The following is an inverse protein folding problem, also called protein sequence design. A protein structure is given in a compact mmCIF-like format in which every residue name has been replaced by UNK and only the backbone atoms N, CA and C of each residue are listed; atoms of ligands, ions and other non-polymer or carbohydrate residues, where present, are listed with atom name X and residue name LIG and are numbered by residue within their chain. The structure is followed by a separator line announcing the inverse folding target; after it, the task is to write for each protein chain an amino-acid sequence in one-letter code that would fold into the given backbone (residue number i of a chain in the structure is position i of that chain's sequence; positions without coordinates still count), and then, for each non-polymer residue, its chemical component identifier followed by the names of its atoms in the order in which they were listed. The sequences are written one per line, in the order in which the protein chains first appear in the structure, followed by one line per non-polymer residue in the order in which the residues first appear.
data_IF_514924886001
#
_entry.id   IF_514924886001
#
_cell.length_a   1.000
_cell.length_b   1.000
_cell.length_c   1.000
_cell.angle_alpha   90.00
_cell.angle_beta   90.00
_cell.angle_gamma   90.00
#
_symmetry.space_group_name_H-M   'P 1'
#
loop_
_entity.id
_entity.type
_entity.pdbx_description
1 polymer ?
#
# COMPACT_ATOMS: atom_id res chain seq x y z
N UNK A 1 5.37 16.37 -0.82
CA UNK A 1 4.87 15.74 -2.08
C UNK A 1 5.91 15.44 -3.01
N UNK A 2 5.66 14.42 -3.82
CA UNK A 2 6.66 13.90 -4.76
C UNK A 2 5.94 14.80 -6.31
N UNK A 3 7.63 15.66 -7.11
CA UNK A 3 7.27 16.19 -7.94
C UNK A 3 8.25 15.42 -9.17
N UNK A 4 9.02 14.37 -8.77
CA UNK A 4 9.36 13.29 -10.14
C UNK A 4 9.20 11.79 -9.32
N UNK A 5 9.06 11.37 -10.93
CA UNK A 5 8.94 9.40 -10.87
C UNK A 5 10.26 9.02 -9.84
N UNK A 6 11.55 9.47 -10.46
CA UNK A 6 12.46 9.07 -9.44
C UNK A 6 12.84 9.10 -7.88
N UNK A 7 12.04 10.12 -7.38
CA UNK A 7 12.04 10.99 -5.75
C UNK A 7 10.70 9.60 -5.36
N UNK A 8 9.68 9.72 -6.28
CA UNK A 8 8.55 8.27 -5.86
C UNK A 8 9.57 7.03 -5.87
N UNK A 9 10.51 6.42 -6.78
CA UNK A 9 10.78 4.94 -6.74
C UNK A 9 11.86 5.24 -5.67
N UNK A 10 12.51 6.28 -5.03
CA UNK A 10 13.91 6.32 -4.28
C UNK A 10 12.55 5.83 -2.82
N UNK A 11 11.97 7.42 -3.11
CA UNK A 11 11.16 6.87 -1.28
C UNK A 11 10.39 5.80 -1.34
N UNK A 12 9.46 5.04 -1.97
CA UNK A 12 8.55 3.76 -2.05
C UNK A 12 9.53 2.76 -1.67
N UNK A 13 10.57 3.06 -2.62
CA UNK A 13 11.18 1.27 -2.61
C UNK A 13 12.27 1.30 -0.75
N UNK A 14 12.08 2.60 -0.13
CA UNK A 14 13.12 2.20 0.68
C UNK A 14 11.99 2.04 1.81
N UNK A 15 10.79 3.08 1.90
CA UNK A 15 9.26 2.16 3.01
C UNK A 15 9.15 1.16 2.56
N UNK A 16 8.78 0.52 1.26
CA UNK A 16 8.22 -0.99 1.38
C UNK A 16 9.44 -2.06 1.54
N UNK A 17 10.32 -1.70 1.87
CA UNK A 17 12.03 -2.59 2.28
C UNK A 17 11.47 -2.29 3.75
N UNK A 18 11.48 -1.00 4.41
CA UNK A 18 11.60 -1.20 5.93
C UNK A 18 9.87 -2.18 6.37
N UNK A 19 9.13 -1.71 5.64
CA UNK A 19 7.53 -2.46 5.80
C UNK A 19 7.60 -4.10 5.80
N UNK A 20 7.91 -4.18 4.85
CA UNK A 20 8.49 -5.76 4.72
C UNK A 20 9.51 -6.23 5.52
N UNK A 21 10.61 -5.54 5.99
CA UNK A 21 10.96 -6.21 7.02
C UNK A 21 10.05 -6.17 8.42
N UNK A 22 9.37 -4.94 8.43
CA UNK A 22 8.63 -5.47 9.76
C UNK A 22 7.65 -6.48 9.74
N UNK A 23 6.93 -6.29 8.55
CA UNK A 23 5.92 -7.92 8.24
C UNK A 23 6.84 -9.22 8.42
N UNK A 24 8.09 -9.19 7.86
CA UNK A 24 8.75 -10.72 8.22
C UNK A 24 9.00 -11.13 9.58
N UNK A 25 8.80 -10.06 10.54
CA UNK A 25 9.06 -10.21 12.00
C UNK A 25 7.79 -10.70 12.89
N UNK A 26 6.01 -10.25 11.97
CA UNK A 26 4.89 -10.64 12.57
C UNK A 26 4.28 -12.23 12.33
N UNK A 27 4.38 -12.60 13.06
CA UNK A 27 4.45 -14.44 13.69
C UNK A 27 2.51 -14.24 13.18
N UNK A 28 1.92 -15.62 13.23
CA UNK A 28 0.86 -16.27 13.30
C UNK A 28 0.23 -16.25 14.50
N UNK A 29 1.00 -16.26 15.37
CA UNK A 29 0.34 -15.80 16.99
C UNK A 29 -0.01 -14.27 17.43
N UNK A 30 1.02 -13.49 16.76
CA UNK A 30 0.58 -12.01 16.83
C UNK A 30 -0.15 -11.91 16.30
N UNK A 31 -1.21 -12.22 15.24
CA UNK A 31 -1.95 -11.49 14.62
C UNK A 31 -3.30 -10.88 15.50
N UNK A 32 -3.20 -11.38 16.02
CA UNK A 32 -5.02 -11.56 17.34
C UNK A 32 -4.42 -10.49 18.18
N UNK A 33 -3.17 -10.17 18.52
CA UNK A 33 -2.39 -8.94 19.39
C UNK A 33 -3.55 -7.55 19.17
N UNK A 34 -4.65 -7.21 19.67
CA UNK A 34 -4.82 -5.92 19.79
C UNK A 34 -4.59 -4.54 20.18
N UNK A 35 -4.51 -3.59 19.69
CA UNK A 35 -3.72 -2.24 20.07
C UNK A 35 -4.29 -2.23 21.39
N UNK A 36 -5.67 -2.14 21.91
CA UNK A 36 -6.38 -1.69 22.87
C UNK A 36 -8.03 -2.63 22.95
N UNK A 37 -8.12 -3.14 23.95
CA UNK A 37 -9.76 -3.64 24.32
C UNK A 37 -10.28 -3.14 22.77
N UNK A 38 -11.65 -3.59 21.69
CA UNK A 38 -12.09 -3.00 21.04
C UNK A 38 -11.80 -2.47 19.52
N UNK A 39 -10.06 -2.58 19.98
CA UNK A 39 -9.19 -1.74 18.65
C UNK A 39 -8.99 -2.60 17.63
N UNK A 40 -8.42 -2.70 16.49
CA UNK A 40 -7.79 -3.38 15.34
C UNK A 40 -6.85 -4.05 15.97
N UNK A 41 -6.58 -5.00 15.32
CA UNK A 41 -5.65 -5.54 15.80
C UNK A 41 -4.65 -6.12 14.77
N UNK A 42 -2.88 -6.22 14.86
CA UNK A 42 -1.92 -6.56 14.12
C UNK A 42 -2.37 -7.06 12.61
N UNK A 43 -3.13 -8.33 12.84
CA UNK A 43 -3.38 -8.76 11.65
C UNK A 43 -4.45 -7.95 10.78
N UNK A 44 -5.35 -7.42 11.57
CA UNK A 44 -6.22 -6.22 10.55
C UNK A 44 -5.30 -5.14 10.24
N UNK A 45 -3.81 -4.47 10.88
CA UNK A 45 -3.91 -3.23 10.29
C UNK A 45 -2.39 -3.80 9.55
N UNK A 46 -1.92 -5.18 9.58
CA UNK A 46 -1.12 -5.24 8.04
C UNK A 46 -2.15 -6.22 7.36
N UNK A 47 -2.87 -6.07 6.81
CA UNK A 47 -4.13 -6.34 6.18
C UNK A 47 -4.36 -5.37 5.44
N UNK A 48 -5.02 -4.29 6.45
CA UNK A 48 -4.81 -2.65 5.62
C UNK A 48 -3.99 -2.36 5.10
N UNK A 49 -2.60 -2.44 5.16
CA UNK A 49 -1.49 -2.11 4.37
C UNK A 49 -1.64 -2.97 2.83
N UNK A 50 -2.14 -4.07 2.67
CA UNK A 50 -2.21 -4.48 1.20
C UNK A 50 -2.91 -4.01 0.62
N UNK A 51 -4.42 -3.79 1.40
CA UNK A 51 -5.75 -3.41 0.89
C UNK A 51 -5.47 -1.52 0.19
N UNK A 52 -4.94 -1.00 0.90
CA UNK A 52 -4.73 0.96 0.76
C UNK A 52 -3.69 0.45 -0.33
N UNK A 53 -2.87 0.16 -0.75
CA UNK A 53 -1.75 -0.07 -2.49
C UNK A 53 -2.97 -0.32 -3.31
N UNK A 54 -4.14 -1.18 -3.40
CA UNK A 54 -4.88 -1.76 -4.19
C UNK A 54 -6.33 -0.64 -4.37
N UNK A 55 -6.76 0.05 -2.85
CA UNK A 55 -7.76 0.82 -3.10
C UNK A 55 -7.45 2.00 -3.64
N UNK A 56 -6.46 2.60 -3.01
CA UNK A 56 -5.63 3.86 -3.19
C UNK A 56 -4.77 4.21 -4.68
N UNK A 57 -4.21 2.70 -5.33
CA UNK A 57 -3.51 2.62 -6.75
C UNK A 57 -4.66 2.77 -7.72
N UNK A 58 -5.66 1.91 -7.43
CA UNK A 58 -6.54 1.81 -8.62
C UNK A 58 -7.88 3.19 -8.50
N UNK A 59 -8.04 3.94 -7.70
CA UNK A 59 -8.58 5.12 -7.40
C UNK A 59 -7.86 5.90 -8.22
N UNK A 60 -6.29 5.83 -8.68
CA UNK A 60 -5.69 6.85 -9.47
C UNK A 60 -5.48 5.53 -10.90
N UNK A 61 -6.57 4.82 -11.06
CA UNK A 61 -6.40 4.48 -12.61
C UNK A 61 -5.18 3.61 -12.67
N UNK A 62 -4.36 3.19 -11.33
CA UNK A 62 -2.77 1.97 -11.72
C UNK A 62 -3.42 0.13 -12.23
N UNK A 63 -4.27 -0.07 -12.04
CA UNK A 63 -4.99 -1.49 -12.01
C UNK A 63 -3.96 -1.93 -11.22
N UNK A 64 -4.47 -1.86 -10.13
CA UNK A 64 -3.20 -2.46 -9.44
C UNK A 64 -4.54 -4.09 -8.40
N UNK A 65 -4.03 -5.32 -8.60
CA UNK A 65 -4.74 -6.12 -7.88
C UNK A 65 -5.46 -6.07 -7.13
N UNK A 66 -6.70 -6.27 -6.58
CA UNK A 66 -7.90 -6.24 -5.41
C UNK A 66 -7.54 -7.20 -4.33
N UNK A 67 -7.72 -7.04 -3.03
CA UNK A 67 -7.83 -8.24 -2.60
C UNK A 67 -8.97 -7.93 -1.14
N UNK A 68 -9.57 -8.80 -0.75
CA UNK A 68 -10.69 -9.00 0.00
C UNK A 68 -10.46 -8.74 1.49
N UNK A 69 -10.59 -7.10 1.31
CA UNK A 69 -10.09 -6.58 2.90
C UNK A 69 -11.35 -7.34 3.96
N UNK A 70 -12.41 -7.60 4.29
CA UNK A 70 -13.12 -8.36 5.30
C UNK A 70 -12.36 -9.43 5.86
N UNK A 71 -11.80 -10.03 4.60
CA UNK A 71 -11.37 -11.55 5.05
C UNK A 71 -9.62 -11.74 5.36
N UNK A 72 -9.61 -10.84 6.37
CA UNK A 72 -7.75 -11.28 6.91
C UNK A 72 -7.26 -12.16 6.69
N UNK A 73 -5.88 -12.59 5.83
CA UNK A 73 -5.52 -13.74 5.80
C UNK A 73 -5.02 -15.13 6.91
N UNK A 74 -4.96 -15.75 7.48
CA UNK A 74 -4.91 -16.36 7.91
C UNK A 74 -3.53 -16.67 8.85
N UNK A 75 -2.33 -16.72 8.25
CA UNK A 75 -0.98 -16.59 7.78
C UNK A 75 -0.40 -15.11 8.05
N UNK A 76 0.49 -14.96 8.68
CA UNK A 76 1.02 -13.70 8.53
C UNK A 76 2.47 -13.64 7.46
N UNK A 77 2.57 -14.84 6.60
CA UNK A 77 3.30 -15.36 5.57
C UNK A 77 2.14 -14.42 4.44
N UNK A 78 0.92 -15.02 4.56
CA UNK A 78 -0.08 -14.43 3.29
C UNK A 78 -0.34 -12.76 3.69
N UNK A 79 -0.08 -12.12 4.73
CA UNK A 79 0.00 -11.03 4.24
C UNK A 79 1.33 -10.38 3.87
N UNK A 80 2.49 -10.67 3.85
CA UNK A 80 3.68 -10.35 4.08
C UNK A 80 3.84 -10.83 2.15
N UNK A 81 3.36 -11.64 2.00
CA UNK A 81 3.40 -12.48 0.66
C UNK A 81 2.85 -10.93 -0.23
N UNK A 82 1.42 -10.82 0.25
CA UNK A 82 0.36 -10.08 -0.34
C UNK A 82 0.98 -8.44 -0.59
N UNK A 83 1.75 -8.07 0.21
CA UNK A 83 2.37 -7.02 0.66
C UNK A 83 2.96 -7.11 -0.17
N UNK A 84 4.04 -7.50 -0.27
CA UNK A 84 5.02 -7.69 -1.32
C UNK A 84 4.89 -7.61 -2.56
N UNK A 85 4.16 -8.46 -3.30
CA UNK A 85 3.06 -8.02 -4.48
C UNK A 85 2.53 -7.25 -5.12
N UNK A 86 1.71 -6.85 -3.81
CA UNK A 86 1.20 -5.66 -4.57
C UNK A 86 1.82 -4.33 -4.45
N UNK A 87 2.49 -4.07 -3.52
CA UNK A 87 3.57 -3.03 -3.52
C UNK A 87 4.64 -3.11 -4.92
N UNK A 88 4.57 -4.00 -5.10
CA UNK A 88 5.65 -4.39 -6.76
C UNK A 88 4.84 -3.93 -7.57
N UNK A 89 3.94 -4.46 -7.42
CA UNK A 89 3.02 -4.07 -8.32
C UNK A 89 2.44 -2.60 -8.71
N UNK A 90 2.10 -1.61 -7.76
CA UNK A 90 2.07 -0.45 -7.59
C UNK A 90 3.20 0.05 -8.08
N UNK A 91 4.80 0.39 -7.56
CA UNK A 91 6.03 0.44 -7.94
C UNK A 91 6.02 0.52 -9.73
N UNK A 92 5.81 -0.62 -9.77
CA UNK A 92 5.93 -0.63 -11.64
C UNK A 92 5.02 -0.16 -12.38
N UNK A 93 3.50 0.09 -11.80
CA UNK A 93 2.68 0.78 -12.65
C UNK A 93 2.41 2.10 -12.31
N UNK A 94 3.08 2.73 -11.71
CA UNK A 94 3.56 4.60 -11.47
C UNK A 94 5.01 4.33 -12.74
N UNK A 95 5.86 3.86 -12.55
CA UNK A 95 6.84 4.15 -13.35
C UNK A 95 6.56 3.98 -14.92
N UNK A 96 5.34 2.83 -15.51
CA UNK A 96 5.50 2.20 -16.21
C UNK A 96 4.63 3.32 -17.07
N UNK A 97 2.88 3.91 -16.54
CA UNK A 97 2.06 4.89 -16.48
C UNK A 97 1.97 6.19 -16.58
N UNK A 98 3.22 6.26 -15.53
CA UNK A 98 3.60 8.20 -15.00
C UNK A 98 4.68 8.90 -15.87
N UNK A 99 4.76 9.96 -15.84
CA UNK A 99 6.02 10.39 -16.19
C UNK A 99 5.63 11.96 -15.18
N UNK A 100 6.75 12.79 -14.45
CA UNK A 100 6.34 13.64 -14.00
C UNK A 100 5.36 14.23 -13.99
N UNK A 101 4.54 14.76 -15.24
CA UNK A 101 3.75 15.69 -15.31
C UNK A 101 2.47 15.52 -14.93
N UNK A 102 2.36 13.82 -15.22
CA UNK A 102 1.26 12.72 -14.63
C UNK A 102 1.01 13.26 -13.13
N UNK A 103 2.41 13.65 -12.61
CA UNK A 103 1.92 13.97 -10.51
C UNK A 103 1.18 15.04 -10.84
N UNK A 104 0.78 15.84 -11.67
CA UNK A 104 0.52 16.87 -11.39
C UNK A 104 -1.27 16.99 -11.69
N UNK A 105 -1.63 16.04 -12.41
CA UNK A 105 -3.03 15.04 -12.09
C UNK A 105 -3.73 15.12 -11.52
N UNK A 106 -4.68 15.59 -10.97
CA UNK A 106 -5.40 15.23 -9.91
C UNK A 106 -6.54 13.78 -10.25
N UNK A 107 -6.63 13.04 -9.31
CA UNK A 107 -8.15 11.75 -8.98
C UNK A 107 -8.50 12.25 -7.90
N UNK A 108 -10.23 11.92 -7.49
CA UNK A 108 -10.95 11.70 -7.11
C UNK A 108 -10.56 10.53 -6.07
N UNK A 109 -9.81 11.29 -4.65
CA UNK A 109 -9.52 10.14 -3.33
C UNK A 109 -10.61 10.41 -2.11
N UNK A 110 -11.44 9.67 -2.27
CA UNK A 110 -12.57 10.02 -1.06
C UNK A 110 -13.91 10.82 -1.25
N UNK A 111 -14.05 11.73 -2.34
CA UNK A 111 -14.82 13.07 -2.53
C UNK A 111 -13.79 14.01 -2.28
N UNK A 112 -12.36 13.78 -2.91
CA UNK A 112 -11.71 15.12 -2.62
C UNK A 112 -10.72 14.67 -3.74
N UNK A 113 -10.55 16.39 -4.34
CA UNK A 113 -9.83 15.81 -5.34
C UNK A 113 -8.20 16.00 -4.74
N UNK A 114 -7.09 14.97 -4.87
CA UNK A 114 -5.88 14.75 -4.92
C UNK A 114 -5.21 14.82 -6.07
N UNK A 115 -4.21 15.75 -6.00
CA UNK A 115 -2.78 15.45 -7.04
C UNK A 115 -1.65 13.96 -6.66
N UNK A 116 -1.74 13.54 -8.05
CA UNK A 116 -0.91 12.33 -7.71
C UNK A 116 0.04 12.34 -7.16
N UNK A 117 0.77 12.95 -7.18
CA UNK A 117 2.20 13.50 -6.54
C UNK A 117 1.74 13.85 -4.76
N UNK A 118 0.82 14.21 -4.03
CA UNK A 118 0.25 14.22 -3.23
C UNK A 118 -0.10 12.34 -2.88
N UNK A 119 -0.89 11.84 -3.58
CA UNK A 119 -1.08 10.37 -2.78
C UNK A 119 0.11 9.20 -2.83
N UNK A 120 1.13 9.56 -3.48
CA UNK A 120 1.82 9.22 -3.65
C UNK A 120 3.05 9.51 -2.44
N UNK A 121 2.95 10.73 -1.94
CA UNK A 121 3.90 10.92 -0.55
C UNK A 121 3.82 10.38 0.98
#
# INVERSE_FOLDING_TARGET
MIRRIEDFDRAFSNQRRGTLKVLAAVTDESLGQQVAPGYRSLGRIAWHLVDSLADMGNRCGLGIETVDWDNVPATAKQISDGYERLSGQLLAAVKDKWDDAALELEDDLYGEMWKRGITLA
#
